data_IF_066991582133
#
_entry.id   IF_066991582133
#
_cell.length_a   1.000
_cell.length_b   1.000
_cell.length_c   1.000
_cell.angle_alpha   90.00
_cell.angle_beta   90.00
_cell.angle_gamma   90.00
#
_symmetry.space_group_name_H-M   'P 1'
#
loop_
_entity.id
_entity.type
_entity.pdbx_description
1 polymer ?
#
# COMPACT_ATOMS: atom_id res chain seq x y z
N UNK A 1 8.56 -1.54 18.43
CA UNK A 1 8.21 -2.19 17.27
C UNK A 1 7.36 -2.90 17.17
N UNK A 2 5.87 -2.62 16.72
CA UNK A 2 4.83 -3.63 16.99
C UNK A 2 4.73 -4.43 15.68
N UNK A 3 4.33 -5.39 15.91
CA UNK A 3 4.85 -6.63 14.89
C UNK A 3 3.06 -6.77 14.85
N UNK A 4 2.61 -6.81 13.40
CA UNK A 4 1.48 -6.83 12.91
C UNK A 4 0.68 -8.46 13.01
N UNK A 5 2.50 -8.86 11.60
CA UNK A 5 2.19 -10.65 10.79
C UNK A 5 3.64 -10.40 10.76
N UNK A 6 3.97 -11.84 10.17
CA UNK A 6 5.34 -11.81 9.83
C UNK A 6 5.39 -13.27 9.13
N UNK A 7 6.44 -13.38 8.14
CA UNK A 7 6.32 -14.19 6.96
C UNK A 7 7.97 -15.01 6.09
N UNK A 8 7.71 -16.16 5.98
CA UNK A 8 9.29 -16.14 4.95
C UNK A 8 8.70 -15.96 3.86
N UNK A 9 9.91 -15.63 3.11
CA UNK A 9 9.81 -15.03 1.85
C UNK A 9 10.02 -16.30 0.80
N UNK A 10 10.08 -16.71 -0.16
CA UNK A 10 10.52 -18.11 -1.22
C UNK A 10 11.98 -18.14 -0.93
N UNK A 11 12.81 -17.47 -0.86
CA UNK A 11 13.78 -17.00 -0.72
C UNK A 11 14.58 -16.82 0.74
N UNK A 12 14.14 -17.57 1.72
CA UNK A 12 14.31 -17.57 2.49
C UNK A 12 14.39 -16.33 3.70
N UNK A 13 14.42 -15.27 3.07
CA UNK A 13 14.22 -13.77 3.89
C UNK A 13 12.59 -13.59 4.84
N UNK A 14 13.19 -13.15 6.03
CA UNK A 14 12.09 -13.05 6.81
C UNK A 14 11.59 -11.40 5.71
N UNK A 15 9.89 -11.36 5.87
CA UNK A 15 9.45 -10.39 5.88
C UNK A 15 7.88 -10.10 6.86
N UNK A 16 8.31 -8.87 7.51
CA UNK A 16 7.80 -8.23 8.67
C UNK A 16 6.71 -7.14 8.43
N UNK A 17 5.05 -7.31 8.94
CA UNK A 17 4.37 -6.47 8.59
C UNK A 17 4.22 -5.71 10.22
N UNK A 18 4.90 -4.14 10.12
CA UNK A 18 4.79 -3.75 11.35
C UNK A 18 4.49 -2.07 11.51
N UNK A 19 3.55 -1.51 12.47
CA UNK A 19 2.97 -0.32 12.74
C UNK A 19 3.85 0.66 12.27
N UNK A 20 3.64 1.88 11.52
CA UNK A 20 4.39 3.03 11.11
C UNK A 20 5.31 3.36 12.40
N UNK A 21 7.17 3.84 12.05
CA UNK A 21 7.88 4.17 12.94
C UNK A 21 8.72 5.25 12.37
N UNK A 22 8.66 6.12 12.61
CA UNK A 22 9.26 7.54 12.44
C UNK A 22 11.26 7.66 12.63
N UNK A 23 11.43 6.24 12.84
CA UNK A 23 12.64 6.36 12.39
C UNK A 23 13.79 5.64 11.77
N UNK A 24 12.20 5.14 10.87
CA UNK A 24 12.63 4.59 9.41
C UNK A 24 12.15 5.31 8.19
N UNK A 25 11.82 6.83 9.12
CA UNK A 25 11.84 7.84 7.37
C UNK A 25 12.74 7.95 6.57
N UNK A 26 14.28 8.27 7.35
CA UNK A 26 15.65 8.08 6.46
C UNK A 26 15.68 6.98 5.60
N UNK A 27 15.04 6.15 5.72
CA UNK A 27 15.16 4.92 4.91
C UNK A 27 14.49 5.10 3.92
N UNK A 28 13.31 4.65 4.13
CA UNK A 28 12.26 4.82 3.56
C UNK A 28 12.24 6.16 2.55
N UNK A 29 12.77 7.55 2.88
CA UNK A 29 13.13 8.47 1.89
C UNK A 29 14.02 8.09 0.93
N UNK A 30 15.26 7.38 1.15
CA UNK A 30 16.21 6.86 0.53
C UNK A 30 15.72 5.94 -0.43
N UNK A 31 15.20 5.24 -0.33
CA UNK A 31 14.23 4.16 -1.56
C UNK A 31 13.54 5.29 -2.12
N UNK A 32 12.62 5.63 -1.86
CA UNK A 32 11.84 6.66 -2.77
C UNK A 32 12.60 7.68 -3.41
N UNK A 33 13.90 8.52 -3.00
CA UNK A 33 14.51 9.58 -3.78
C UNK A 33 15.26 8.43 -5.09
N UNK A 34 15.56 7.13 -4.74
CA UNK A 34 16.20 6.46 -5.65
C UNK A 34 15.83 5.55 -6.58
N UNK A 35 14.62 5.54 -6.42
CA UNK A 35 13.38 5.00 -7.19
C UNK A 35 12.41 5.70 -7.72
N UNK A 36 12.86 7.03 -7.69
CA UNK A 36 11.30 8.72 -7.89
C UNK A 36 10.81 8.16 -9.08
N UNK A 37 11.98 8.10 -10.26
CA UNK A 37 11.31 8.15 -11.52
C UNK A 37 10.58 6.59 -11.43
N UNK A 38 10.41 5.67 -11.16
CA UNK A 38 9.76 4.23 -11.21
C UNK A 38 8.93 4.37 -10.57
N UNK A 39 8.76 4.87 -8.92
CA UNK A 39 7.82 4.80 -8.23
C UNK A 39 6.69 5.98 -8.60
N UNK A 40 7.54 7.39 -9.14
CA UNK A 40 6.52 8.46 -9.63
C UNK A 40 5.76 8.26 -11.02
N UNK A 41 5.69 7.02 -11.79
CA UNK A 41 5.05 6.39 -12.65
C UNK A 41 3.16 6.28 -12.69
N UNK A 42 3.28 5.77 -11.44
CA UNK A 42 2.13 5.65 -11.31
C UNK A 42 1.81 6.36 -9.66
N UNK A 43 2.65 6.75 -8.46
CA UNK A 43 2.60 7.13 -7.55
C UNK A 43 2.68 9.01 -7.32
N UNK A 44 1.84 9.98 -7.78
CA UNK A 44 2.31 11.08 -7.93
C UNK A 44 2.96 12.06 -7.07
N UNK A 45 2.89 11.41 -5.56
CA UNK A 45 2.97 11.98 -4.77
C UNK A 45 4.73 12.15 -4.32
N UNK A 46 5.34 11.09 -4.73
CA UNK A 46 6.53 10.89 -5.26
C UNK A 46 7.12 11.99 -5.56
N UNK A 47 6.91 12.59 -6.38
CA UNK A 47 7.45 13.97 -7.03
C UNK A 47 7.56 15.69 -5.74
N UNK A 48 6.86 15.29 -5.22
CA UNK A 48 6.54 15.89 -4.09
C UNK A 48 6.95 16.03 -2.62
N UNK A 49 7.43 14.92 -2.13
CA UNK A 49 8.53 13.99 -0.89
C UNK A 49 9.96 15.04 -1.50
N UNK A 50 10.76 15.73 -0.92
CA UNK A 50 11.92 16.60 -1.03
C UNK A 50 12.67 15.97 0.28
N UNK A 51 12.50 15.14 1.28
CA UNK A 51 13.52 15.21 2.30
C UNK A 51 13.10 13.76 3.40
N UNK A 52 14.03 13.58 3.95
CA UNK A 52 13.88 12.29 5.09
C UNK A 52 12.44 13.24 6.21
N UNK A 53 13.14 14.37 6.36
CA UNK A 53 11.96 15.21 7.44
C UNK A 53 10.58 15.08 6.93
N UNK A 54 10.50 15.60 5.78
CA UNK A 54 9.01 15.31 5.31
C UNK A 54 8.67 14.22 5.50
N UNK A 55 9.16 12.70 4.87
CA UNK A 55 8.64 11.56 5.23
C UNK A 55 8.64 11.26 6.46
N UNK A 56 9.45 11.88 7.97
CA UNK A 56 8.93 11.74 9.09
C UNK A 56 7.42 12.17 9.17
N UNK A 57 7.06 13.48 8.86
CA UNK A 57 5.59 13.95 8.40
C UNK A 57 4.32 13.24 7.86
N UNK A 58 4.96 12.50 6.85
CA UNK A 58 4.22 11.56 6.40
C UNK A 58 3.87 10.95 7.08
N UNK A 59 4.67 10.22 8.30
CA UNK A 59 4.62 9.02 9.09
C UNK A 59 3.14 9.30 9.68
N UNK A 60 4.11 10.68 10.82
CA UNK A 60 3.48 11.17 11.83
C UNK A 60 1.93 11.39 11.22
N UNK A 61 1.61 11.82 10.41
CA UNK A 61 0.19 12.36 9.93
C UNK A 61 -0.47 10.52 9.91
N UNK A 62 0.44 10.11 9.16
CA UNK A 62 -0.34 8.99 9.25
C UNK A 62 -0.73 8.02 10.83
N UNK A 63 0.23 7.94 11.66
CA UNK A 63 0.07 7.76 13.13
C UNK A 63 -1.59 8.55 13.44
N UNK A 64 -2.02 9.88 13.43
CA UNK A 64 -3.02 10.71 13.33
C UNK A 64 -3.74 9.99 13.26
N UNK A 65 -3.68 9.59 11.26
CA UNK A 65 -4.71 9.27 10.89
C UNK A 65 -5.17 7.60 10.95
N UNK A 66 -4.67 7.05 11.66
CA UNK A 66 -5.14 5.43 12.29
C UNK A 66 -5.41 5.83 13.66
N UNK A 67 -5.45 6.91 14.29
CA UNK A 67 -5.60 7.26 15.96
C UNK A 67 -7.50 7.62 15.48
N UNK A 68 -7.40 8.65 14.76
CA UNK A 68 -8.74 9.14 14.34
C UNK A 68 -9.65 7.43 13.19
N UNK A 69 -9.02 7.06 13.40
CA UNK A 69 -9.91 5.36 12.42
C UNK A 69 -10.07 5.20 10.95
N UNK A 70 -9.39 6.47 10.16
CA UNK A 70 -9.32 7.01 8.76
C UNK A 70 -8.41 6.14 7.70
N UNK A 71 -7.73 5.94 8.58
CA UNK A 71 -6.58 5.07 7.87
C UNK A 71 -5.92 3.79 8.36
N UNK A 72 -5.40 2.68 8.38
CA UNK A 72 -4.92 1.80 8.68
C UNK A 72 -3.50 1.56 7.94
N UNK A 73 -2.36 1.88 8.61
CA UNK A 73 -0.62 1.83 7.81
C UNK A 73 -0.07 0.76 8.08
N UNK A 74 0.49 0.23 7.30
CA UNK A 74 1.53 -0.98 7.74
C UNK A 74 3.03 -0.85 6.99
N UNK A 75 4.07 -0.91 7.63
CA UNK A 75 5.38 -0.97 6.81
C UNK A 75 5.74 -2.02 6.99
N UNK A 76 6.54 -2.28 5.60
CA UNK A 76 6.91 -3.49 4.91
C UNK A 76 8.44 -3.39 5.27
N UNK A 77 9.05 -4.58 6.01
CA UNK A 77 10.64 -4.52 6.44
C UNK A 77 10.80 -6.36 5.82
N UNK A 78 11.84 -6.25 5.23
CA UNK A 78 12.74 -7.08 4.98
C UNK A 78 13.81 -7.85 5.42
N UNK A 79 14.15 -8.84 6.16
CA UNK A 79 14.94 -8.68 7.30
C UNK A 79 15.31 -7.53 7.85
N UNK A 80 14.70 -7.24 8.65
CA UNK A 80 14.71 -5.40 9.78
C UNK A 80 14.70 -4.14 8.59
N UNK A 81 14.81 -4.16 7.05
CA UNK A 81 15.19 -3.17 6.21
C UNK A 81 13.59 -2.83 5.63
N UNK A 82 13.47 -1.64 5.21
CA UNK A 82 12.37 -1.04 4.95
C UNK A 82 12.36 -1.44 3.22
N UNK A 83 11.22 -2.36 3.02
CA UNK A 83 11.04 -2.45 1.45
C UNK A 83 9.83 -1.88 0.90
N UNK A 84 9.00 -1.41 2.05
CA UNK A 84 7.74 -0.57 1.20
C UNK A 84 6.42 -0.19 2.39
N UNK A 85 5.28 0.00 2.15
CA UNK A 85 4.13 0.08 2.90
C UNK A 85 2.85 -0.28 2.21
N UNK A 86 2.05 -1.33 2.93
CA UNK A 86 0.59 -1.08 2.53
C UNK A 86 0.15 -0.05 3.30
N UNK A 87 -1.56 -0.13 3.26
CA UNK A 87 -2.42 0.88 3.79
C UNK A 87 -3.82 0.78 3.91
N UNK A 88 -4.61 0.64 4.46
CA UNK A 88 -6.46 0.65 4.25
C UNK A 88 -6.51 2.43 4.29
N UNK A 89 -6.91 3.28 3.67
CA UNK A 89 -7.06 4.52 3.61
C UNK A 89 -9.06 4.62 2.55
N UNK A 90 -9.46 5.93 3.43
CA UNK A 90 -11.08 6.18 2.83
C UNK A 90 -11.96 5.35 4.02
N UNK A 91 -11.11 4.93 4.88
CA UNK A 91 -12.02 3.98 5.70
C UNK A 91 -13.38 4.71 6.37
N UNK A 92 -14.58 3.94 5.73
CA UNK A 92 -15.86 4.04 6.03
C UNK A 92 -15.90 2.70 6.85
N UNK A 93 -16.48 3.49 8.45
CA UNK A 93 -16.42 2.02 9.59
C UNK A 93 -17.77 1.15 9.15
N UNK A 94 -17.65 -0.28 9.05
CA UNK A 94 -18.56 -0.60 8.69
C UNK A 94 -18.88 -1.16 7.40
N UNK A 95 -18.68 -0.19 6.79
CA UNK A 95 -18.82 -0.13 4.83
C UNK A 95 -17.28 -0.68 4.30
N UNK A 96 -16.71 0.60 4.10
CA UNK A 96 -15.78 0.30 3.30
C UNK A 96 -14.16 0.69 3.37
N UNK A 97 -13.17 0.26 2.81
CA UNK A 97 -12.18 0.86 2.71
C UNK A 97 -11.14 0.80 1.49
N UNK A 98 -9.98 1.73 1.24
CA UNK A 98 -9.34 1.35 -0.37
C UNK A 98 -8.08 0.32 0.15
N UNK A 99 -7.20 -0.03 -0.56
CA UNK A 99 -6.13 -0.76 -0.45
C UNK A 99 -5.25 -0.16 -1.29
N UNK A 100 -3.85 0.38 -0.34
CA UNK A 100 -2.73 1.10 -1.15
C UNK A 100 -1.78 0.34 -0.95
N UNK A 101 -0.34 0.26 -2.00
CA UNK A 101 0.57 -0.39 -1.45
C UNK A 101 1.43 0.25 -2.99
N UNK A 102 2.88 0.18 -2.24
CA UNK A 102 4.47 0.21 -3.27
C UNK A 102 4.80 -0.66 -2.40
N UNK A 103 6.05 -0.85 -3.13
CA UNK A 103 7.31 -2.23 -2.74
C UNK A 103 8.74 -1.56 -3.57
N UNK A 104 9.45 -1.42 -2.62
CA UNK A 104 10.78 -1.34 -3.73
C UNK A 104 11.12 -2.41 -4.31
N UNK A 105 11.97 -1.63 -5.73
CA UNK A 105 12.17 -3.05 -6.81
C UNK A 105 13.01 -3.98 -6.40
N UNK A 106 13.99 -3.79 -5.28
CA UNK A 106 14.46 -4.60 -5.05
C UNK A 106 14.10 -6.19 -4.00
N UNK A 107 12.59 -5.86 -3.77
CA UNK A 107 11.78 -6.64 -3.41
C UNK A 107 10.72 -7.47 -4.14
N UNK A 108 10.76 -6.99 -5.18
CA UNK A 108 9.54 -7.30 -6.39
C UNK A 108 9.65 -8.94 -6.60
N UNK A 109 8.45 -9.36 -7.05
CA UNK A 109 8.51 -10.91 -7.39
C UNK A 109 8.76 -12.32 -5.98
N UNK A 110 8.74 -11.21 -4.95
CA UNK A 110 9.00 -12.33 -3.88
C UNK A 110 7.45 -12.78 -3.62
N UNK A 111 6.29 -11.94 -3.83
CA UNK A 111 4.96 -12.44 -3.61
C UNK A 111 4.26 -11.26 -2.24
N UNK A 112 5.56 -10.86 -1.81
CA UNK A 112 5.13 -9.84 -0.93
C UNK A 112 3.78 -9.03 -0.42
N UNK A 113 3.86 -8.14 -1.64
CA UNK A 113 2.33 -7.45 -1.80
C UNK A 113 1.04 -8.32 -1.67
N UNK A 114 1.44 -9.47 -2.72
CA UNK A 114 0.04 -10.68 -2.52
C UNK A 114 -0.13 -10.78 -1.09
N UNK A 115 1.04 -11.52 -0.27
CA UNK A 115 0.45 -11.62 0.89
C UNK A 115 0.23 -10.71 2.31
N UNK A 116 0.71 -9.43 1.50
CA UNK A 116 0.79 -8.11 2.81
C UNK A 116 -0.89 -7.89 2.30
N UNK A 117 -1.41 -7.80 1.13
CA UNK A 117 -2.62 -7.80 1.01
C UNK A 117 -4.15 -8.65 1.69
N UNK A 118 -3.15 -10.04 1.17
CA UNK A 118 -4.07 -11.12 2.07
C UNK A 118 -4.84 -11.19 3.42
N UNK A 119 -3.41 -10.78 4.56
CA UNK A 119 -3.62 -10.53 5.77
C UNK A 119 -4.38 -9.19 6.04
N UNK A 120 -3.81 -8.08 5.51
CA UNK A 120 -4.64 -6.83 5.69
C UNK A 120 -6.24 -7.15 4.91
N UNK A 121 -6.48 -7.69 4.13
CA UNK A 121 -7.82 -7.85 3.81
C UNK A 121 -8.52 -9.01 4.80
N UNK A 122 -7.62 -10.17 5.57
CA UNK A 122 -8.24 -10.75 6.30
C UNK A 122 -8.72 -9.64 7.95
N UNK A 123 -8.06 -9.12 8.10
CA UNK A 123 -8.06 -7.94 9.37
C UNK A 123 -9.27 -7.14 9.41
N UNK A 124 -9.19 -6.76 8.35
CA UNK A 124 -9.78 -5.67 7.40
C UNK A 124 -11.65 -6.01 7.46
N UNK A 125 -11.67 -7.36 6.94
CA UNK A 125 -13.17 -8.35 7.37
C UNK A 125 -13.49 -8.56 8.44
N UNK A 126 -12.64 -9.03 9.73
CA UNK A 126 -12.72 -9.80 10.67
C UNK A 126 -12.40 -8.83 11.56
N UNK A 127 -11.38 -7.72 11.97
CA UNK A 127 -11.29 -7.09 12.70
C UNK A 127 -11.84 -5.51 12.84
N UNK A 128 -11.84 -5.27 11.69
CA UNK A 128 -12.34 -3.61 11.22
C UNK A 128 -13.58 -3.59 11.11
N UNK A 129 -14.57 -4.76 10.74
CA UNK A 129 -15.71 -5.69 10.37
C UNK A 129 -16.04 -4.54 8.99
N UNK A 130 -15.35 -4.61 8.10
CA UNK A 130 -15.96 -3.59 6.62
C UNK A 130 -15.87 -4.48 5.74
N UNK A 131 -17.16 -4.22 4.94
CA UNK A 131 -17.86 -5.05 4.07
C UNK A 131 -17.43 -5.41 2.53
N UNK A 132 -16.66 -3.90 2.25
CA UNK A 132 -16.02 -4.13 1.13
C UNK A 132 -14.74 -3.57 1.34
N UNK A 133 -13.62 -4.28 0.35
CA UNK A 133 -12.14 -3.53 0.06
C UNK A 133 -12.46 -3.14 -1.63
N UNK A 134 -11.77 -2.02 -1.98
CA UNK A 134 -11.22 -1.89 -3.20
C UNK A 134 -9.77 -1.61 -3.38
N UNK A 135 -9.28 -1.89 -4.86
CA UNK A 135 -8.26 -1.66 -4.96
C UNK A 135 -8.10 -0.61 -6.54
N UNK A 136 -7.78 0.35 -6.15
CA UNK A 136 -7.88 1.05 -7.66
C UNK A 136 -6.49 1.35 -8.59
N UNK A 137 -5.98 0.55 -9.65
CA UNK A 137 -4.66 0.45 -10.34
C UNK A 137 -5.14 1.19 -11.63
N UNK A 138 -4.20 2.34 -11.74
CA UNK A 138 -4.09 2.83 -13.12
C UNK A 138 -4.35 1.53 -14.54
N UNK A 139 -5.12 1.94 -15.41
CA UNK A 139 -4.80 0.39 -16.32
C UNK A 139 -3.22 0.15 -17.24
N UNK A 140 -2.96 1.02 -17.14
CA UNK A 140 -1.36 0.47 -17.89
C UNK A 140 -0.72 0.03 -16.70
N UNK A 141 -0.80 0.02 -15.43
CA UNK A 141 -0.27 -0.80 -14.61
C UNK A 141 -0.12 -2.18 -14.41
N UNK A 142 0.04 -3.22 -15.10
CA UNK A 142 -0.22 -4.42 -15.62
C UNK A 142 0.50 -5.22 -13.83
N UNK A 143 1.42 -4.75 -13.54
CA UNK A 143 2.04 -5.70 -12.38
C UNK A 143 1.39 -5.16 -10.88
N UNK A 144 1.04 -3.96 -11.14
CA UNK A 144 -0.18 -3.82 -9.80
C UNK A 144 -1.74 -4.53 -9.80
N UNK A 145 -2.24 -4.57 -11.37
CA UNK A 145 -3.47 -4.80 -11.16
C UNK A 145 -3.60 -6.29 -11.00
N UNK A 146 -1.72 -7.34 -11.27
CA UNK A 146 -1.84 -8.66 -11.01
C UNK A 146 -1.90 -9.13 -9.40
N UNK A 147 -2.27 -8.45 -8.40
CA UNK A 147 -2.36 -8.44 -7.64
C UNK A 147 -3.87 -8.79 -6.82
N UNK A 148 -4.93 -8.15 -7.12
CA UNK A 148 -6.01 -7.91 -7.26
C UNK A 148 -6.87 -9.65 -7.62
N UNK A 149 -6.44 -9.23 -9.09
CA UNK A 149 -6.67 -10.52 -9.97
C UNK A 149 -6.17 -12.20 -8.82
N UNK A 150 -5.11 -11.89 -8.59
CA UNK A 150 -4.80 -13.26 -7.93
C UNK A 150 -5.18 -14.01 -6.50
N UNK A 151 -5.72 -12.33 -5.80
CA UNK A 151 -6.76 -12.42 -4.88
C UNK A 151 -8.01 -12.53 -4.95
N UNK A 152 -8.42 -12.95 -6.43
CA UNK A 152 -9.70 -13.20 -6.42
C UNK A 152 -10.76 -11.50 -6.44
N UNK A 153 -10.64 -10.87 -6.31
CA UNK A 153 -11.08 -9.66 -6.19
C UNK A 153 -12.00 -9.27 -8.01
N UNK A 154 -12.90 -9.27 -7.51
CA UNK A 154 -13.76 -8.96 -8.44
C UNK A 154 -13.59 -7.33 -9.73
N UNK A 155 -13.23 -7.33 -10.74
CA UNK A 155 -13.09 -5.97 -11.59
C UNK A 155 -14.36 -5.55 -11.84
N UNK A 156 -14.89 -4.54 -11.09
CA UNK A 156 -16.21 -3.54 -11.15
C UNK A 156 -16.34 -3.13 -12.57
N UNK A 157 -15.22 -2.49 -12.41
CA UNK A 157 -15.09 -1.48 -14.26
C UNK A 157 -13.87 -0.64 -14.25
N UNK A 158 -14.24 0.57 -15.26
CA UNK A 158 -13.21 1.38 -15.50
C UNK A 158 -13.31 2.84 -15.25
N UNK A 159 -13.05 3.50 -13.95
CA UNK A 159 -13.15 4.81 -13.78
C UNK A 159 -12.32 5.43 -14.64
N UNK A 160 -12.78 6.32 -15.91
CA UNK A 160 -12.55 6.80 -17.34
C UNK A 160 -12.26 8.04 -17.13
N UNK A 161 -10.71 8.56 -16.97
CA UNK A 161 -10.29 9.95 -16.74
C UNK A 161 -10.42 10.39 -15.44
N UNK A 162 -10.19 9.62 -14.09
CA UNK A 162 -10.22 9.69 -13.02
C UNK A 162 -9.38 10.74 -12.05
N UNK A 163 -8.31 10.39 -12.45
CA UNK A 163 -7.32 11.29 -11.82
C UNK A 163 -6.32 11.67 -12.65
N UNK A 164 -5.63 12.40 -11.84
CA UNK A 164 -4.42 13.33 -12.85
C UNK A 164 -3.53 12.87 -12.35
N UNK A 165 -2.10 12.34 -13.20
CA UNK A 165 -0.78 11.58 -13.08
C UNK A 165 0.05 12.32 -14.15
N UNK A 166 1.26 13.12 -13.87
CA UNK A 166 2.23 13.24 -14.32
C UNK A 166 1.25 14.67 -15.07
N UNK A 167 0.54 15.13 -15.05
CA UNK A 167 0.14 16.22 -16.37
C UNK A 167 -1.40 15.39 -17.25
N UNK A 168 -1.24 14.54 -16.82
CA UNK A 168 -2.52 13.64 -17.79
C UNK A 168 -3.86 13.11 -17.25
N UNK A 169 -4.89 12.83 -17.39
CA UNK A 169 -5.82 12.30 -17.14
C UNK A 169 -5.67 11.13 -17.12
N UNK A 170 -5.46 9.93 -16.05
CA UNK A 170 -5.49 9.03 -16.43
C UNK A 170 -6.80 7.99 -16.27
N UNK A 171 -7.33 6.85 -16.63
CA UNK A 171 -8.26 6.22 -16.38
C UNK A 171 -7.83 4.69 -15.04
N UNK A 172 -8.76 4.51 -14.14
CA UNK A 172 -8.09 3.09 -13.21
C UNK A 172 -9.17 1.99 -13.45
N UNK A 173 -8.43 0.89 -13.20
CA UNK A 173 -9.00 -0.10 -13.30
C UNK A 173 -9.37 -0.21 -11.87
N UNK A 174 -11.18 -0.29 -11.43
CA UNK A 174 -11.53 -0.66 -10.14
C UNK A 174 -12.14 -1.98 -9.74
N UNK A 175 -11.43 -2.56 -8.20
CA UNK A 175 -11.18 -3.69 -8.03
C UNK A 175 -11.99 -3.73 -6.85
N UNK A 176 -12.83 -4.76 -6.54
CA UNK A 176 -13.44 -5.31 -5.26
C UNK A 176 -13.46 -6.21 -4.89
N UNK A 177 -13.25 -6.59 -3.29
CA UNK A 177 -13.70 -7.84 -2.59
C UNK A 177 -14.35 -7.23 -1.50
N UNK A 178 -15.88 -7.93 -1.46
CA UNK A 178 -16.93 -8.51 -0.47
C UNK A 178 -16.36 -9.51 0.51
N UNK A 179 -17.01 -9.05 1.46
CA UNK A 179 -16.97 -9.72 3.19
C UNK A 179 -18.59 -10.55 2.98
N UNK A 180 -18.41 -11.78 2.29
CA UNK A 180 -19.24 -12.51 2.70
C UNK A 180 -19.46 -13.23 4.17
#
# INVERSE_FOLDING_TARGET
MFLFEKFQLVDGRECKLILPETKYAEEMYKIIDNERERLGEYLSWVHSLKSAGEEKKVIEYCLQQMLDKKMFVLMILVDDKVAGMIDLHEIKVNVRAEVGYWLSKEYESLGIITRSVEYLTEYAFTELNLHKLTIRVQTENAKSAAIPKRLNFFKEGILVEHEMSNGKFVSLDLYSKINN
#
